data_IF_820389572804
#
_entry.id   IF_820389572804
#
_cell.length_a   1.000
_cell.length_b   1.000
_cell.length_c   1.000
_cell.angle_alpha   90.00
_cell.angle_beta   90.00
_cell.angle_gamma   90.00
#
_symmetry.space_group_name_H-M   'P 1'
#
loop_
_entity.id
_entity.type
_entity.pdbx_description
1 polymer ?
#
# COMPACT_ATOMS: atom_id res chain seq x y z
N UNK A 1 9.56 -1.92 -1.00
CA UNK A 1 8.46 -1.55 -1.81
C UNK A 1 8.53 -0.10 -2.19
N UNK A 2 9.02 0.84 -1.49
CA UNK A 2 9.39 1.83 -1.81
C UNK A 2 10.31 2.54 -2.68
N UNK A 3 11.58 1.99 -2.64
CA UNK A 3 12.75 1.90 -3.30
C UNK A 3 12.04 1.67 -5.23
N UNK A 4 11.55 0.64 -5.18
CA UNK A 4 10.40 0.34 -6.58
C UNK A 4 10.00 1.44 -7.09
N UNK A 5 9.19 1.81 -6.00
CA UNK A 5 8.17 3.27 -6.57
C UNK A 5 9.10 4.32 -7.31
N UNK A 6 9.97 4.89 -6.22
CA UNK A 6 11.14 5.47 -6.73
C UNK A 6 11.89 5.01 -8.57
N UNK A 7 11.74 3.97 -8.51
CA UNK A 7 12.71 3.70 -9.59
C UNK A 7 11.65 3.38 -11.09
N UNK A 8 10.13 3.14 -10.65
CA UNK A 8 9.06 3.22 -11.49
C UNK A 8 8.32 4.46 -12.20
N UNK A 9 9.02 5.38 -10.84
CA UNK A 9 8.54 6.76 -11.42
C UNK A 9 9.54 7.35 -12.17
N UNK A 10 10.78 7.10 -11.82
CA UNK A 10 12.31 7.64 -12.86
C UNK A 10 11.77 7.37 -14.52
N UNK A 11 11.59 5.34 -14.52
CA UNK A 11 10.96 5.09 -15.60
C UNK A 11 9.99 5.72 -16.61
N UNK A 12 8.96 6.19 -15.38
CA UNK A 12 7.90 7.24 -16.44
C UNK A 12 8.26 8.42 -16.85
N UNK A 13 9.61 9.17 -16.66
CA UNK A 13 9.67 10.00 -16.34
C UNK A 13 9.21 11.10 -15.28
N UNK A 14 9.04 10.58 -14.48
CA UNK A 14 8.72 11.41 -13.02
C UNK A 14 9.75 11.85 -12.16
N UNK A 15 10.06 12.73 -12.16
CA UNK A 15 11.59 13.50 -11.35
C UNK A 15 11.15 14.25 -9.92
N UNK A 16 12.31 13.67 -9.43
CA UNK A 16 12.11 14.00 -7.86
C UNK A 16 11.75 13.53 -6.85
N UNK A 17 10.86 12.15 -6.99
CA UNK A 17 10.17 11.46 -6.09
C UNK A 17 11.08 11.36 -4.93
N UNK A 18 11.11 11.57 -3.88
CA UNK A 18 11.65 11.07 -2.38
C UNK A 18 10.71 11.03 -1.78
N UNK A 19 10.95 9.99 -0.66
CA UNK A 19 10.11 9.25 0.19
C UNK A 19 10.71 9.10 2.00
N UNK A 20 9.62 9.22 2.73
CA UNK A 20 10.66 9.02 4.35
C UNK A 20 9.30 7.93 4.55
N UNK A 21 9.24 7.38 6.07
CA UNK A 21 8.84 6.33 6.77
C UNK A 21 9.10 6.37 8.09
N UNK A 22 7.98 6.15 8.66
CA UNK A 22 7.85 5.98 10.25
C UNK A 22 7.08 4.35 10.24
N UNK A 23 7.68 3.28 10.24
CA UNK A 23 6.74 1.66 10.19
C UNK A 23 6.84 1.19 11.49
N UNK A 24 6.00 0.02 12.14
CA UNK A 24 5.73 -0.96 12.89
C UNK A 24 5.67 -1.97 12.80
N UNK A 25 5.43 -2.57 13.36
CA UNK A 25 4.66 -4.42 13.47
C UNK A 25 3.58 -4.59 13.98
N UNK A 26 2.60 -4.83 13.18
CA UNK A 26 1.10 -4.63 13.38
C UNK A 26 0.50 -3.30 14.15
N UNK A 27 0.78 -2.28 13.73
CA UNK A 27 0.43 -1.14 14.50
C UNK A 27 -0.51 -0.12 13.94
N UNK A 28 -1.29 -0.12 14.79
CA UNK A 28 -2.26 0.93 14.48
C UNK A 28 -1.96 2.52 14.14
N UNK A 29 -3.12 3.32 13.66
CA UNK A 29 -2.65 4.40 13.07
C UNK A 29 -2.84 5.29 14.23
N UNK A 30 -3.62 5.06 15.67
CA UNK A 30 -3.44 5.31 16.68
C UNK A 30 -2.27 5.35 17.53
N UNK A 31 -1.70 4.36 17.33
CA UNK A 31 -0.21 4.04 18.35
C UNK A 31 0.88 5.19 17.40
N UNK A 32 1.11 4.89 16.24
CA UNK A 32 1.77 6.14 15.88
C UNK A 32 1.27 7.63 15.63
N UNK A 33 0.20 7.70 16.45
CA UNK A 33 -0.22 9.43 16.80
C UNK A 33 -0.18 9.48 17.64
N UNK A 34 0.07 8.63 19.12
CA UNK A 34 0.01 8.63 20.24
C UNK A 34 1.28 8.66 20.76
N UNK A 35 2.18 9.78 21.50
CA UNK A 35 3.59 9.58 21.72
C UNK A 35 3.69 8.50 23.02
N UNK A 36 2.73 8.22 23.72
CA UNK A 36 2.44 7.49 24.94
C UNK A 36 2.74 5.97 24.57
N UNK A 37 2.33 5.76 23.36
CA UNK A 37 2.00 4.41 23.15
C UNK A 37 2.88 3.53 22.20
N UNK A 38 3.50 2.35 22.72
CA UNK A 38 5.19 1.69 22.22
C UNK A 38 4.47 1.97 20.53
N UNK A 39 5.48 1.93 20.19
CA UNK A 39 4.99 1.18 18.39
C UNK A 39 6.37 -0.32 18.44
N UNK A 40 5.50 -1.66 17.99
CA UNK A 40 6.32 -2.83 18.50
C UNK A 40 7.35 -2.47 17.29
N UNK A 41 8.56 -2.99 17.16
CA UNK A 41 9.29 -3.35 16.43
C UNK A 41 9.91 -1.62 15.16
N UNK A 42 10.16 -0.53 16.62
CA UNK A 42 10.51 0.54 16.00
C UNK A 42 12.00 0.98 15.88
N UNK A 43 12.49 0.44 16.72
CA UNK A 43 14.05 0.71 16.24
C UNK A 43 14.36 -0.47 15.83
N UNK A 44 13.97 -1.40 14.91
CA UNK A 44 14.24 -2.13 13.56
C UNK A 44 14.13 -1.77 12.94
N UNK A 45 12.54 -1.86 12.60
CA UNK A 45 11.80 -1.19 11.26
C UNK A 45 12.67 0.30 10.82
N UNK A 46 13.11 0.46 11.61
CA UNK A 46 13.35 2.67 11.30
C UNK A 46 14.74 2.91 11.58
N UNK A 47 15.65 1.76 11.44
CA UNK A 47 17.23 1.54 11.22
C UNK A 47 17.27 1.73 10.02
N UNK A 48 17.09 2.59 9.29
CA UNK A 48 17.48 3.14 7.83
C UNK A 48 17.15 5.13 7.57
N UNK A 49 18.42 4.83 6.29
CA UNK A 49 18.56 6.53 6.40
C UNK A 49 17.06 7.25 5.66
N UNK A 50 15.99 6.36 5.38
CA UNK A 50 14.54 6.78 5.22
C UNK A 50 13.77 7.14 6.21
N UNK A 51 13.98 6.42 7.49
CA UNK A 51 13.32 6.93 8.47
C UNK A 51 13.25 8.53 8.82
N UNK A 52 12.03 9.41 9.11
CA UNK A 52 11.67 10.12 9.90
C UNK A 52 10.64 9.95 10.56
N UNK A 53 10.94 10.70 12.23
CA UNK A 53 9.61 10.85 12.81
C UNK A 53 8.45 11.43 11.71
N UNK A 54 7.40 11.26 12.04
CA UNK A 54 6.39 11.14 11.20
C UNK A 54 5.56 12.64 11.40
N UNK A 55 5.42 13.15 12.53
CA UNK A 55 5.36 14.65 12.88
C UNK A 55 6.62 15.88 12.43
N UNK A 56 7.64 15.30 12.14
CA UNK A 56 8.68 15.85 12.04
C UNK A 56 8.93 15.94 10.42
N UNK A 57 8.25 14.46 9.23
CA UNK A 57 8.15 14.63 8.29
C UNK A 57 7.10 15.49 7.47
N UNK A 58 6.12 15.41 8.54
CA UNK A 58 4.78 16.14 8.18
C UNK A 58 5.37 17.76 8.22
N UNK A 59 6.03 18.00 9.54
CA UNK A 59 6.09 19.48 9.25
C UNK A 59 7.23 20.55 8.67
N UNK A 60 7.84 19.23 8.22
CA UNK A 60 8.75 20.16 6.76
C UNK A 60 7.66 19.63 5.23
N UNK A 61 6.55 19.99 5.43
CA UNK A 61 5.54 19.92 4.07
C UNK A 61 5.70 18.79 3.15
N UNK A 62 4.86 17.77 2.86
CA UNK A 62 5.03 16.91 2.20
C UNK A 62 3.97 17.25 1.04
N UNK A 63 3.98 16.69 -0.13
CA UNK A 63 3.41 16.68 -1.07
C UNK A 63 2.21 15.26 -1.09
N UNK A 64 2.38 14.44 -0.34
CA UNK A 64 1.64 13.17 -0.12
C UNK A 64 1.66 12.77 1.17
N UNK A 65 0.95 12.20 1.65
CA UNK A 65 0.88 11.68 2.90
C UNK A 65 0.16 10.29 2.93
N UNK A 66 1.00 8.86 2.97
CA UNK A 66 0.37 7.86 2.88
C UNK A 66 0.26 7.03 4.52
N UNK A 67 -1.02 6.66 4.72
CA UNK A 67 -0.83 5.91 5.62
C UNK A 67 -1.68 4.63 5.95
N UNK A 68 -1.17 3.48 6.38
CA UNK A 68 -1.93 2.35 6.52
C UNK A 68 -2.53 1.93 7.91
N UNK A 69 -3.75 0.94 8.38
CA UNK A 69 -3.77 0.62 9.60
C UNK A 69 -3.71 -0.70 9.79
N UNK A 70 -3.26 -1.49 10.76
CA UNK A 70 -3.46 -2.67 11.37
C UNK A 70 -3.64 -3.77 10.31
N UNK A 71 -3.18 -5.00 10.46
CA UNK A 71 -3.92 -6.06 9.47
C UNK A 71 -5.10 -6.40 10.14
N UNK A 72 -5.15 -6.21 11.30
CA UNK A 72 -6.59 -7.23 12.63
C UNK A 72 -7.81 -5.61 12.05
N UNK A 73 -8.17 -5.39 10.93
CA UNK A 73 -8.74 -4.25 11.04
C UNK A 73 -10.29 -4.05 11.71
N UNK A 74 -10.80 -5.11 11.59
CA UNK A 74 -12.00 -4.97 12.62
C UNK A 74 -11.61 -4.54 14.73
N UNK A 75 -10.55 -5.23 14.62
CA UNK A 75 -10.20 -4.75 16.12
C UNK A 75 -9.30 -3.35 16.33
N UNK A 76 -8.54 -2.96 14.65
CA UNK A 76 -8.60 -1.59 14.55
C UNK A 76 -9.42 -0.40 14.50
N UNK A 77 -10.82 -0.56 13.87
CA UNK A 77 -12.07 0.08 13.94
C UNK A 77 -12.55 -0.10 15.61
N UNK A 78 -12.42 -0.99 15.75
CA UNK A 78 -13.26 -1.51 17.11
C UNK A 78 -12.41 -0.66 18.57
N UNK A 79 -11.12 -0.64 18.43
CA UNK A 79 -10.33 -0.42 20.14
C UNK A 79 -9.42 0.37 19.58
N UNK A 80 -9.03 0.73 18.34
CA UNK A 80 -8.03 1.91 18.10
C UNK A 80 -8.33 3.27 17.47
N UNK A 81 -10.12 3.40 17.53
CA UNK A 81 -10.60 4.66 16.29
C UNK A 81 -10.40 5.11 15.52
N UNK A 82 -9.78 4.11 14.30
CA UNK A 82 -8.98 4.12 13.17
C UNK A 82 -9.58 5.63 12.32
N UNK A 83 -10.88 5.49 12.37
CA UNK A 83 -11.46 6.96 11.35
C UNK A 83 -11.05 7.98 12.31
N UNK A 84 -11.25 8.45 13.64
CA UNK A 84 -10.69 9.41 14.12
C UNK A 84 -9.08 9.79 13.96
N UNK A 85 -8.18 8.43 14.00
CA UNK A 85 -6.52 9.18 13.91
C UNK A 85 -6.49 9.13 12.34
N UNK A 86 -6.86 8.88 11.17
CA UNK A 86 -6.74 9.00 10.18
C UNK A 86 -7.11 10.14 9.65
N UNK A 87 -8.36 11.09 10.46
CA UNK A 87 -8.83 12.43 10.42
C UNK A 87 -7.78 13.19 11.33
N UNK A 88 -7.31 12.77 12.02
CA UNK A 88 -5.96 13.42 12.64
C UNK A 88 -4.61 14.10 12.36
N UNK A 89 -4.24 12.31 11.11
CA UNK A 89 -3.39 12.38 10.57
C UNK A 89 -3.18 13.12 8.99
N UNK A 90 -4.52 13.54 8.35
CA UNK A 90 -4.77 14.26 7.55
C UNK A 90 -4.90 15.69 7.78
N UNK A 91 -5.05 15.90 8.67
CA UNK A 91 -5.18 17.58 9.03
C UNK A 91 -4.10 17.94 9.25
N UNK A 92 -3.12 17.22 9.87
CA UNK A 92 -1.53 17.43 10.64
C UNK A 92 -0.93 17.31 9.00
N UNK A 93 -1.14 16.72 8.28
CA UNK A 93 -0.68 17.05 7.14
C UNK A 93 -0.54 18.42 6.04
N UNK A 94 -2.23 18.85 6.30
CA UNK A 94 -2.50 20.11 5.67
C UNK A 94 -2.95 21.34 6.03
N UNK A 95 -2.31 20.77 7.44
CA UNK A 95 -1.46 22.41 8.30
C UNK A 95 -0.53 22.60 8.19
N UNK A 96 0.04 21.85 7.51
CA UNK A 96 1.77 21.92 7.11
C UNK A 96 1.80 22.14 5.38
N UNK A 97 1.14 21.97 4.94
CA UNK A 97 1.12 21.95 3.42
C UNK A 97 -0.62 21.80 2.79
N UNK A 98 -1.63 22.74 2.93
CA UNK A 98 -2.73 22.74 2.49
C UNK A 98 -3.14 22.33 1.10
N UNK A 99 -2.30 21.61 -0.02
CA UNK A 99 -2.18 21.24 -0.86
C UNK A 99 -1.58 19.68 -0.97
N UNK A 100 -1.43 19.26 0.39
CA UNK A 100 -0.97 17.89 0.27
C UNK A 100 -2.06 16.43 -0.03
N UNK A 101 -1.27 16.24 -0.78
CA UNK A 101 -2.32 14.98 -0.85
C UNK A 101 -2.60 13.67 0.15
N UNK A 102 -3.83 13.17 0.68
CA UNK A 102 -3.76 11.94 1.81
C UNK A 102 -4.22 10.66 1.39
N UNK A 103 -3.49 9.83 1.64
CA UNK A 103 -3.89 8.62 0.70
C UNK A 103 -3.95 7.45 2.23
N UNK A 104 -5.11 6.48 2.09
CA UNK A 104 -5.36 5.47 2.96
C UNK A 104 -4.87 4.12 2.30
N UNK A 105 -3.52 3.73 2.77
CA UNK A 105 -3.48 2.39 1.86
C UNK A 105 -3.69 0.86 1.91
N UNK A 106 -5.15 1.10 1.89
CA UNK A 106 -5.80 -0.45 1.94
C UNK A 106 -5.00 -1.91 1.38
N UNK A 107 -4.48 -2.76 2.84
CA UNK A 107 -3.69 -3.90 2.42
C UNK A 107 -4.29 -5.04 2.44
N UNK A 108 -3.86 -5.87 2.49
CA UNK A 108 -4.96 -7.81 2.53
C UNK A 108 -4.36 -8.29 3.76
N UNK A 109 -5.49 -9.37 4.13
CA UNK A 109 -5.55 -10.41 5.20
C UNK A 109 -4.28 -11.66 4.81
N UNK A 110 -3.63 -12.05 6.04
CA UNK A 110 -3.27 -13.38 5.82
C UNK A 110 -4.00 -14.53 4.70
N UNK A 111 -3.22 -14.75 3.63
CA UNK A 111 -3.46 -15.71 2.66
C UNK A 111 -4.32 -17.34 3.43
N UNK A 112 -4.03 -17.53 4.53
CA UNK A 112 -4.27 -18.40 4.85
C UNK A 112 -5.47 -18.70 5.74
N UNK A 113 -6.29 -17.39 6.03
CA UNK A 113 -6.90 -17.19 7.25
C UNK A 113 -8.75 -17.87 6.83
N UNK A 114 -9.18 -18.12 5.59
CA UNK A 114 -10.20 -18.69 4.89
C UNK A 114 -9.92 -18.58 3.48
N UNK A 115 -11.08 -19.82 3.36
CA UNK A 115 -11.00 -20.16 1.87
C UNK A 115 -11.18 -19.10 0.58
N UNK A 116 -12.06 -18.50 1.48
CA UNK A 116 -12.84 -16.76 0.98
C UNK A 116 -11.93 -15.37 0.76
N UNK A 117 -10.33 -15.89 0.76
CA UNK A 117 -9.64 -14.56 1.37
C UNK A 117 -9.84 -13.44 0.26
N UNK A 118 -9.96 -13.80 -1.20
CA UNK A 118 -10.45 -13.14 -2.40
C UNK A 118 -11.82 -12.32 -1.92
N UNK A 119 -12.45 -12.69 -1.77
CA UNK A 119 -14.36 -12.38 -1.61
C UNK A 119 -14.22 -11.37 -0.31
N UNK A 120 -13.17 -12.19 0.73
CA UNK A 120 -13.01 -11.29 1.74
C UNK A 120 -12.09 -9.33 1.38
N UNK A 121 -11.05 -10.01 0.58
CA UNK A 121 -10.57 -7.98 0.67
C UNK A 121 -11.56 -7.50 -0.22
N UNK A 122 -12.50 -7.80 -0.92
CA UNK A 122 -13.16 -7.26 -1.31
C UNK A 122 -14.54 -6.94 -0.50
N UNK A 123 -14.62 -7.25 0.31
CA UNK A 123 -15.73 -6.99 1.08
C UNK A 123 -15.58 -6.02 2.11
N UNK A 124 -14.11 -5.91 2.56
CA UNK A 124 -13.81 -5.52 3.59
C UNK A 124 -12.95 -4.59 2.98
N UNK A 125 -12.74 -4.00 1.78
CA UNK A 125 -12.42 -2.90 1.33
C UNK A 125 -13.46 -1.81 0.86
N UNK A 126 -14.75 -2.36 0.73
CA UNK A 126 -15.85 -1.70 0.29
C UNK A 126 -16.50 -1.66 1.82
N UNK A 127 -16.78 -2.28 2.86
CA UNK A 127 -17.19 -2.12 4.46
C UNK A 127 -17.02 -1.82 5.11
N UNK A 128 -15.25 -2.12 5.48
CA UNK A 128 -14.51 -1.65 6.53
C UNK A 128 -13.40 -0.76 5.60
N UNK A 129 -12.66 -0.38 5.39
CA UNK A 129 -11.36 0.81 4.50
C UNK A 129 -12.56 1.71 4.31
N UNK A 130 -13.56 1.47 3.12
CA UNK A 130 -14.27 2.67 3.06
C UNK A 130 -15.83 3.36 3.62
N UNK A 131 -16.26 2.06 3.95
CA UNK A 131 -17.82 2.29 4.50
C UNK A 131 -17.32 2.90 6.08
N UNK A 132 -15.85 2.30 6.59
CA UNK A 132 -16.46 2.70 8.19
C UNK A 132 -15.24 3.79 8.42
N UNK A 133 -13.77 3.60 8.12
CA UNK A 133 -12.42 4.06 8.12
C UNK A 133 -12.70 5.36 7.88
N UNK A 134 -12.63 5.76 6.14
CA UNK A 134 -12.17 6.52 5.34
C UNK A 134 -13.82 7.28 5.22
N UNK A 135 -14.77 7.40 5.31
CA UNK A 135 -16.10 7.60 5.48
C UNK A 135 -16.44 8.59 6.50
N UNK A 136 -16.31 7.88 7.51
CA UNK A 136 -15.81 8.35 9.33
C UNK A 136 -15.12 9.81 9.41
N UNK A 137 -13.91 9.40 8.68
CA UNK A 137 -12.76 10.36 9.08
C UNK A 137 -13.14 11.36 8.09
N UNK A 138 -13.75 11.10 6.99
CA UNK A 138 -13.60 12.42 6.06
C UNK A 138 -14.84 13.29 6.51
N UNK A 139 -16.02 12.78 6.85
CA UNK A 139 -16.96 13.05 7.39
C UNK A 139 -16.72 14.28 8.54
N UNK A 140 -15.18 14.35 9.36
CA UNK A 140 -15.10 15.15 10.23
C UNK A 140 -14.49 16.07 9.31
N UNK A 141 -15.50 17.44 10.59
CA UNK A 141 -14.68 19.05 9.82
C UNK A 141 -12.94 19.25 9.63
N UNK A 142 -12.25 19.62 8.58
CA UNK A 142 -10.75 20.09 8.04
C UNK A 142 -10.16 18.93 7.81
N UNK A 143 -10.84 17.68 8.17
CA UNK A 143 -10.03 16.52 6.94
C UNK A 143 -10.06 16.70 5.33
N UNK A 144 -10.79 17.12 5.12
CA UNK A 144 -10.79 17.16 3.14
C UNK A 144 -10.85 15.93 2.25
N UNK A 145 -10.41 15.56 1.50
CA UNK A 145 -10.92 14.30 0.41
C UNK A 145 -9.19 13.54 0.71
N UNK A 146 -9.48 12.36 1.40
CA UNK A 146 -8.62 11.56 1.46
C UNK A 146 -9.00 10.12 0.55
N UNK A 147 -8.17 9.99 -0.24
CA UNK A 147 -7.62 8.86 -1.74
C UNK A 147 -7.56 7.63 -1.05
N UNK A 148 -7.87 6.01 -1.72
CA UNK A 148 -7.34 4.90 -1.60
C UNK A 148 -6.27 4.63 -2.70
N UNK A 149 -5.17 3.82 -1.82
CA UNK A 149 -4.78 2.68 -2.28
C UNK A 149 -4.83 1.44 -2.39
N UNK A 150 -5.08 1.19 -3.51
CA UNK A 150 -6.55 -0.04 -3.57
C UNK A 150 -5.63 -1.11 -3.89
N UNK A 151 -4.46 -1.79 -2.74
CA UNK A 151 -3.79 -2.96 -3.29
C UNK A 151 -3.95 -4.23 -2.57
N UNK A 152 -4.76 -4.55 -1.44
CA UNK A 152 -5.82 -5.44 -1.53
C UNK A 152 -6.36 -5.68 -2.84
N UNK A 153 -7.24 -4.87 -2.91
CA UNK A 153 -8.30 -5.35 -4.11
C UNK A 153 -7.67 -5.48 -5.59
N UNK A 154 -6.70 -4.44 -5.66
CA UNK A 154 -5.73 -4.98 -7.02
C UNK A 154 -4.99 -6.18 -7.10
N UNK A 155 -4.49 -6.97 -5.81
CA UNK A 155 -4.18 -8.07 -5.14
C UNK A 155 -4.89 -9.00 -5.37
N UNK A 156 -6.40 -8.81 -5.27
CA UNK A 156 -7.36 -10.00 -5.16
C UNK A 156 -7.76 -10.10 -6.83
N UNK A 157 -7.97 -8.74 -7.50
CA UNK A 157 -8.25 -9.15 -9.15
C UNK A 157 -7.16 -9.74 -9.99
N UNK A 158 -5.99 -9.47 -9.17
CA UNK A 158 -5.01 -10.08 -9.95
C UNK A 158 -4.18 -11.71 -9.87
N UNK A 159 -4.78 -12.12 -8.50
CA UNK A 159 -4.93 -13.27 -7.82
C UNK A 159 -5.99 -13.97 -9.25
N UNK A 160 -7.22 -13.46 -8.43
CA UNK A 160 -8.30 -14.33 -9.74
C UNK A 160 -8.37 -14.30 -11.05
N UNK A 161 -7.38 -13.42 -11.55
CA UNK A 161 -7.08 -13.24 -12.67
C UNK A 161 -5.67 -14.63 -13.38
N UNK A 162 -4.94 -14.11 -12.48
CA UNK A 162 -3.76 -15.93 -12.61
C UNK A 162 -4.25 -16.95 -12.54
N UNK A 163 -5.36 -17.54 -11.26
CA UNK A 163 -5.58 -18.43 -11.15
C UNK A 163 -6.33 -18.85 -12.18
N UNK A 164 -7.47 -18.09 -12.59
CA UNK A 164 -8.47 -18.43 -13.68
C UNK A 164 -7.68 -18.89 -14.89
N UNK A 165 -6.59 -18.35 -15.35
CA UNK A 165 -5.42 -18.91 -16.40
C UNK A 165 -4.83 -19.96 -15.72
N UNK A 166 -5.03 -20.72 -14.67
CA UNK A 166 -3.85 -21.59 -14.61
C UNK A 166 -2.39 -21.46 -13.87
N UNK A 167 -2.37 -20.56 -13.98
CA UNK A 167 -1.21 -19.63 -13.55
C UNK A 167 0.02 -19.34 -14.63
N UNK A 168 0.71 -18.88 -14.55
CA UNK A 168 1.68 -18.21 -15.74
C UNK A 168 3.17 -18.53 -15.43
N UNK A 169 4.15 -18.75 -16.69
CA UNK A 169 5.46 -18.97 -16.23
C UNK A 169 6.10 -17.79 -14.91
N UNK A 170 6.72 -18.61 -14.43
CA UNK A 170 7.26 -18.18 -13.04
C UNK A 170 6.22 -17.54 -12.02
N UNK A 171 5.11 -17.83 -11.75
CA UNK A 171 3.91 -17.55 -11.15
C UNK A 171 2.93 -18.29 -11.30
N UNK A 172 2.49 -18.90 -10.56
CA UNK A 172 1.33 -19.99 -10.51
C UNK A 172 0.37 -19.79 -10.02
N UNK A 173 0.73 -19.54 -8.59
CA UNK A 173 -0.79 -19.55 -7.82
C UNK A 173 -0.36 -17.98 -6.96
N UNK A 174 -1.14 -17.82 -5.80
CA UNK A 174 -1.12 -16.31 -5.00
C UNK A 174 0.40 -16.14 -3.75
N UNK A 175 0.62 -17.37 -3.73
CA UNK A 175 1.99 -17.82 -2.99
C UNK A 175 3.30 -17.14 -3.34
N UNK A 176 3.20 -17.12 -4.71
CA UNK A 176 4.66 -16.75 -4.94
C UNK A 176 4.76 -14.76 -5.05
N UNK A 177 3.87 -14.63 -4.35
CA UNK A 177 3.54 -13.02 -4.27
C UNK A 177 4.38 -12.53 -2.73
N UNK A 178 4.31 -13.81 -1.86
CA UNK A 178 5.24 -13.37 -0.65
C UNK A 178 5.90 -14.04 -0.19
N UNK A 179 6.85 -13.94 0.32
CA UNK A 179 8.07 -14.20 1.04
C UNK A 179 8.40 -15.79 1.50
N UNK A 180 9.76 -16.02 0.98
CA UNK A 180 10.41 -17.46 1.76
C UNK A 180 10.61 -17.62 3.15
N UNK A 181 10.65 -18.12 3.89
CA UNK A 181 11.67 -18.16 4.97
C UNK A 181 12.23 -18.82 5.35
N UNK A 182 13.71 -18.71 5.86
CA UNK A 182 15.11 -19.51 5.88
C UNK A 182 14.64 -21.13 6.10
N UNK A 183 13.36 -21.32 6.37
CA UNK A 183 12.92 -22.96 6.38
C UNK A 183 12.21 -23.26 5.32
N UNK A 184 11.76 -22.11 4.28
CA UNK A 184 11.27 -22.74 3.50
C UNK A 184 10.09 -22.59 3.40
N UNK A 185 9.30 -22.37 4.34
CA UNK A 185 8.13 -21.75 3.96
C UNK A 185 7.45 -20.71 4.22
N UNK A 186 6.27 -20.59 2.81
CA UNK A 186 6.20 -19.40 2.48
C UNK A 186 5.11 -18.75 3.65
N UNK A 187 5.58 -17.04 3.49
CA UNK A 187 5.31 -16.19 4.66
C UNK A 187 3.62 -16.05 4.52
N UNK A 188 2.81 -15.97 5.39
CA UNK A 188 1.32 -15.77 5.24
C UNK A 188 0.58 -14.16 4.42
N UNK A 189 1.64 -13.19 5.04
CA UNK A 189 1.46 -12.24 4.84
C UNK A 189 2.45 -11.22 4.54
N UNK A 190 3.58 -11.34 4.50
CA UNK A 190 4.56 -10.58 4.04
C UNK A 190 5.21 -11.05 2.82
N UNK A 191 5.38 -9.58 1.94
CA UNK A 191 5.97 -9.91 0.31
C UNK A 191 7.30 -10.79 0.08
N UNK A 192 7.54 -10.97 -0.99
CA UNK A 192 8.55 -11.51 -1.67
C UNK A 192 8.83 -10.37 -2.56
N UNK A 193 9.65 -10.38 -3.50
CA UNK A 193 9.93 -9.29 -4.61
C UNK A 193 9.03 -8.87 -5.33
N UNK A 194 8.16 -10.34 -6.02
CA UNK A 194 7.14 -10.29 -6.70
C UNK A 194 5.85 -9.59 -6.22
N UNK A 195 5.54 -9.46 -5.20
CA UNK A 195 4.79 -9.07 -4.43
C UNK A 195 5.00 -7.63 -4.14
N UNK A 196 6.39 -7.03 -3.53
CA UNK A 196 6.35 -6.45 -3.68
C UNK A 196 6.37 -4.85 -5.07
N UNK A 197 7.26 -5.76 -6.24
CA UNK A 197 7.00 -5.19 -7.47
C UNK A 197 5.41 -4.67 -7.46
N UNK A 198 4.52 -5.66 -7.56
CA UNK A 198 2.85 -5.67 -8.01
C UNK A 198 2.60 -4.50 -6.72
N UNK A 199 2.66 -4.22 -5.53
CA UNK A 199 2.31 -3.15 -4.37
C UNK A 199 2.86 -1.77 -5.10
N UNK A 200 4.32 -2.31 -5.44
CA UNK A 200 4.86 -0.56 -5.90
C UNK A 200 4.27 -0.10 -7.43
N UNK A 201 3.60 -0.86 -8.44
CA UNK A 201 2.45 -0.67 -9.21
C UNK A 201 1.59 -0.17 -9.05
N UNK A 202 0.92 -0.12 -8.01
CA UNK A 202 -0.50 0.19 -7.24
C UNK A 202 0.12 1.65 -7.07
N UNK A 203 1.23 1.95 -6.32
CA UNK A 203 1.27 2.94 -5.60
C UNK A 203 1.39 3.87 -6.86
N UNK A 204 1.95 3.92 -7.47
CA UNK A 204 2.58 4.51 -9.20
C UNK A 204 1.63 4.97 -9.33
N UNK A 205 0.63 4.05 -9.68
CA UNK A 205 -0.77 4.25 -11.00
C UNK A 205 -1.60 5.12 -9.84
N UNK A 206 -1.62 5.18 -8.53
CA UNK A 206 -2.79 6.25 -7.70
C UNK A 206 -2.03 7.35 -7.49
N UNK A 207 -0.22 7.41 -6.94
CA UNK A 207 -0.10 8.46 -6.85
C UNK A 207 0.45 9.56 -7.54
N UNK A 208 0.94 8.94 -8.67
CA UNK A 208 1.27 9.85 -10.34
C UNK A 208 0.28 9.86 -11.27
N UNK A 209 -0.58 8.93 -11.11
CA UNK A 209 -1.89 8.53 -12.17
C UNK A 209 -1.75 8.45 -13.01
N UNK A 210 -0.79 7.38 -13.11
CA UNK A 210 0.34 7.12 -14.34
C UNK A 210 -0.20 5.75 -14.53
N UNK A 211 -0.33 5.42 -16.12
CA UNK A 211 -0.83 4.44 -16.61
C UNK A 211 1.23 3.60 -16.52
N UNK A 212 0.80 2.15 -15.63
CA UNK A 212 2.36 1.54 -15.37
C UNK A 212 2.45 0.66 -16.37
N UNK A 213 1.64 0.23 -17.60
CA UNK A 213 1.96 -0.62 -18.74
C UNK A 213 3.34 0.03 -19.34
N UNK A 214 4.10 -1.30 -19.61
CA UNK A 214 5.66 -0.77 -20.48
C UNK A 214 6.84 -0.63 -19.92
N UNK A 215 6.23 0.02 -18.19
CA UNK A 215 7.18 -0.06 -17.45
C UNK A 215 8.12 -1.28 -17.22
N UNK A 216 9.57 -0.94 -16.45
CA UNK A 216 10.67 -1.89 -16.28
C UNK A 216 9.88 -2.53 -15.05
N UNK A 217 10.56 -3.99 -14.95
CA UNK A 217 9.95 -5.04 -14.11
C UNK A 217 11.28 -5.43 -13.52
N UNK A 218 12.44 -5.84 -13.94
CA UNK A 218 13.53 -5.97 -13.24
C UNK A 218 14.11 -4.76 -12.55
N UNK A 219 13.54 -4.52 -11.10
CA UNK A 219 14.20 -3.66 -10.18
C UNK A 219 14.88 -3.86 -9.34
N UNK A 220 15.31 -2.71 -8.53
CA UNK A 220 16.02 -3.20 -7.70
C UNK A 220 15.56 -3.08 -6.17
N UNK A 221 16.21 -3.77 -4.96
CA UNK A 221 15.81 -3.50 -3.84
C UNK A 221 16.58 -2.57 -3.26
N UNK A 222 15.75 -1.64 -1.76
CA UNK A 222 16.45 -0.73 -1.06
C UNK A 222 17.92 -0.73 -0.82
N UNK A 223 18.48 -1.74 -0.85
CA UNK A 223 19.76 -2.02 -0.53
C UNK A 223 20.89 -2.07 -2.16
N UNK A 224 20.11 -1.70 -3.21
CA UNK A 224 20.71 -1.72 -4.34
C UNK A 224 20.85 -3.46 -4.71
N UNK A 225 20.49 -4.31 -4.36
CA UNK A 225 20.60 -5.40 -5.05
C UNK A 225 19.58 -5.85 -6.00
N UNK A 226 19.89 -6.80 -6.97
CA UNK A 226 18.58 -7.25 -7.56
C UNK A 226 17.17 -7.78 -7.12
N UNK A 227 16.57 -7.27 -7.88
CA UNK A 227 15.31 -8.19 -7.04
C UNK A 227 14.48 -8.87 -8.04
N UNK A 228 14.37 -10.05 -7.15
CA UNK A 228 13.33 -11.62 -7.99
C UNK A 228 12.43 -10.94 -9.24
N UNK A 229 12.90 -10.75 -10.68
CA UNK A 229 11.72 -10.13 -11.25
C UNK A 229 10.40 -11.14 -11.84
N UNK A 230 9.35 -10.63 -11.82
CA UNK A 230 8.64 -11.49 -12.99
C UNK A 230 8.67 -11.88 -14.27
N UNK A 231 8.23 -12.46 -14.66
CA UNK A 231 8.20 -13.21 -16.51
C UNK A 231 7.32 -12.02 -17.14
N UNK A 232 8.00 -11.73 -17.95
CA UNK A 232 7.45 -10.85 -18.74
C UNK A 232 6.12 -10.75 -19.14
N UNK A 233 5.75 -11.85 -19.27
CA UNK A 233 3.71 -12.36 -19.20
C UNK A 233 3.28 -11.93 -18.07
N UNK A 234 3.64 -12.62 -16.62
CA UNK A 234 3.38 -11.86 -15.38
C UNK A 234 3.85 -10.54 -15.09
N UNK A 235 4.58 -9.61 -15.50
CA UNK A 235 4.98 -8.40 -15.54
C UNK A 235 3.82 -7.63 -16.19
N UNK A 236 3.76 -7.72 -17.42
CA UNK A 236 2.47 -7.70 -18.28
C UNK A 236 0.98 -7.50 -17.70
N UNK A 237 0.45 -8.48 -17.16
CA UNK A 237 -0.71 -8.57 -16.53
C UNK A 237 -0.79 -7.56 -15.14
N UNK A 238 0.30 -8.20 -14.32
CA UNK A 238 0.39 -7.27 -12.95
C UNK A 238 0.02 -5.82 -13.29
N UNK A 239 0.95 -4.98 -14.70
CA UNK A 239 0.85 -3.92 -14.98
C UNK A 239 -0.80 -3.22 -15.67
N UNK A 240 -1.37 -4.05 -16.10
CA UNK A 240 -2.71 -4.03 -16.41
C UNK A 240 -3.87 -4.64 -15.87
N UNK A 241 -3.55 -4.77 -14.59
CA UNK A 241 -4.90 -5.81 -13.90
C UNK A 241 -4.75 -4.56 -12.74
N UNK A 242 -3.16 -3.99 -12.09
CA UNK A 242 -3.39 -2.77 -11.34
C UNK A 242 -4.15 -1.61 -12.22
N UNK A 243 -3.96 -1.30 -13.33
CA UNK A 243 -4.35 0.24 -14.23
C UNK A 243 -5.79 -0.16 -14.19
N UNK A 244 -6.05 -1.05 -14.57
CA UNK A 244 -7.49 -1.14 -14.91
C UNK A 244 -8.45 -1.28 -13.69
N UNK A 245 -7.58 -1.48 -12.60
CA UNK A 245 -8.52 -1.02 -10.89
C UNK A 245 -8.53 0.29 -10.45
N UNK A 246 -7.22 0.77 -10.71
CA UNK A 246 -6.87 1.80 -10.11
C UNK A 246 -7.97 2.86 -10.67
N UNK A 247 -7.96 2.76 -11.88
CA UNK A 247 -8.86 4.00 -12.92
C UNK A 247 -10.31 3.40 -12.88
N UNK A 248 -10.73 2.62 -11.78
CA UNK A 248 -11.85 1.70 -12.37
C UNK A 248 -12.23 2.49 -10.84
N UNK A 249 -11.95 2.40 -10.03
CA UNK A 249 -12.01 2.86 -8.40
C UNK A 249 -12.33 4.89 -8.30
N UNK A 250 -13.96 5.16 -8.13
CA UNK A 250 -13.15 6.79 -7.93
C UNK A 250 -12.33 7.29 -6.46
N UNK A 251 -12.87 6.34 -5.40
CA UNK A 251 -11.93 6.46 -4.40
C UNK A 251 -10.20 6.98 -4.76
N UNK A 252 -10.12 6.03 -5.50
CA UNK A 252 -8.34 6.40 -6.16
C UNK A 252 -7.97 8.17 -5.95
N UNK A 253 -9.04 8.67 -6.82
CA UNK A 253 -8.91 10.15 -7.29
C UNK A 253 -8.25 10.07 -9.14
N UNK A 254 -7.99 8.45 -9.58
CA UNK A 254 -7.30 8.57 -10.55
C UNK A 254 -8.78 8.57 -11.47
N UNK A 255 -8.87 9.56 -12.56
CA UNK A 255 -9.77 9.99 -13.78
C UNK A 255 -9.90 8.77 -14.45
N UNK A 256 -11.17 7.63 -14.88
CA UNK A 256 -11.41 7.40 -15.82
C UNK A 256 -11.39 7.74 -16.79
N UNK A 257 -10.01 6.97 -17.61
CA UNK A 257 -9.90 7.90 -19.64
C UNK A 257 -10.90 6.72 -20.23
#
# INVERSE_FOLDING_TARGET
MPAMVGQLAAAAGIHGHSHHSQLGWGTSLREHWDPALPINGFEVENDHPRFRDAREALAGGVDALIVTEMIKLADAIRYHDSAQHLANWARLARQHNPEARVYLYETWHWWTMDDAWLERLERDAVSQWEGTILAQAMAQDGVGTVHVIPAGRAMGAFVRELERQGGLPGLTDRRGLFGTGGDGEVDQIHLGDLGHYFVALVHLATLYQTDPRGLPHALLRHDGTPADAPSPEVAALMQAVVWDVVRSLPVTGVSPT
#
